data_IF_446267155237
#
_entry.id   IF_446267155237
#
_cell.length_a   1.000
_cell.length_b   1.000
_cell.length_c   1.000
_cell.angle_alpha   90.00
_cell.angle_beta   90.00
_cell.angle_gamma   90.00
#
_symmetry.space_group_name_H-M   'P 1'
#
loop_
_entity.id
_entity.type
_entity.pdbx_description
1 polymer ?
#
# COMPACT_ATOMS: atom_id res chain seq x y z
N UNK A 1 -12.39 78.30 -9.79
CA UNK A 1 -11.66 77.03 -10.83
C UNK A 1 -11.40 75.92 -9.94
N UNK A 2 -12.23 74.69 -10.15
CA UNK A 2 -12.09 73.49 -9.19
C UNK A 2 -11.40 72.54 -10.02
N UNK A 3 -10.29 72.06 -10.27
CA UNK A 3 -9.86 70.73 -10.55
C UNK A 3 -10.54 69.49 -9.80
N UNK A 4 -10.67 68.42 -10.65
CA UNK A 4 -10.99 67.15 -10.23
C UNK A 4 -10.17 66.57 -10.08
N UNK A 5 -9.37 66.12 -9.15
CA UNK A 5 -8.37 64.90 -8.85
C UNK A 5 -8.42 63.68 -8.99
N UNK A 6 -8.55 63.06 -10.33
CA UNK A 6 -8.66 61.63 -10.44
C UNK A 6 -8.03 61.12 -9.67
N UNK A 7 -8.81 60.56 -9.37
CA UNK A 7 -7.65 59.19 -8.53
C UNK A 7 -8.16 58.27 -9.11
N UNK A 8 -6.80 57.44 -9.66
CA UNK A 8 -6.63 56.23 -10.15
C UNK A 8 -6.30 54.97 -9.35
N UNK A 9 -7.80 54.21 -9.38
CA UNK A 9 -7.42 53.52 -8.04
C UNK A 9 -6.87 51.99 -9.23
N UNK A 10 -5.86 51.60 -8.67
CA UNK A 10 -4.97 50.40 -9.09
C UNK A 10 -5.46 49.51 -8.42
N UNK A 11 -6.37 48.38 -9.18
CA UNK A 11 -6.72 47.14 -8.77
C UNK A 11 -5.74 45.99 -8.65
N UNK A 12 -4.97 45.78 -7.66
CA UNK A 12 -3.88 44.56 -7.48
C UNK A 12 -4.73 43.27 -7.45
N UNK A 13 -5.07 42.55 -8.61
CA UNK A 13 -5.26 41.37 -8.41
C UNK A 13 -4.67 40.82 -8.28
N UNK A 14 -4.44 40.13 -7.10
CA UNK A 14 -3.83 39.02 -6.25
C UNK A 14 -4.54 37.93 -7.09
N UNK A 15 -3.56 36.96 -8.05
CA UNK A 15 -4.22 35.66 -8.24
C UNK A 15 -3.52 35.06 -7.12
N UNK A 16 -4.12 34.06 -6.15
CA UNK A 16 -4.13 33.14 -5.23
C UNK A 16 -3.88 31.75 -6.25
N UNK A 17 -2.46 31.46 -6.76
CA UNK A 17 -2.81 30.07 -7.18
C UNK A 17 -3.14 29.19 -6.35
N UNK A 18 -3.99 28.57 -6.14
CA UNK A 18 -4.14 27.65 -4.93
C UNK A 18 -3.83 26.62 -6.05
N UNK A 19 -2.76 25.97 -5.43
CA UNK A 19 -1.88 24.65 -5.93
C UNK A 19 -2.73 23.67 -5.45
N UNK A 20 -3.17 22.88 -6.07
CA UNK A 20 -3.85 21.17 -5.23
C UNK A 20 -2.19 20.46 -4.89
N UNK A 21 -1.91 20.92 -3.82
CA UNK A 21 -1.46 19.70 -3.17
C UNK A 21 -2.22 18.28 -2.72
N UNK A 22 -1.77 17.56 -3.70
CA UNK A 22 -2.79 16.19 -3.29
C UNK A 22 -1.84 15.61 -2.42
N UNK A 23 -2.23 15.89 -1.36
CA UNK A 23 -1.76 15.19 -0.49
C UNK A 23 -2.05 13.61 -0.28
N UNK A 24 -0.95 12.45 -1.02
CA UNK A 24 -1.09 11.34 -0.84
C UNK A 24 -1.98 10.78 0.59
N UNK A 25 -2.95 10.65 0.58
CA UNK A 25 -4.01 9.74 1.93
C UNK A 25 -3.23 8.54 2.51
N UNK A 26 -2.73 8.72 3.87
CA UNK A 26 -1.86 7.98 4.37
C UNK A 26 -2.52 6.24 4.57
N UNK A 27 -2.20 5.12 4.59
CA UNK A 27 -2.62 4.26 4.75
C UNK A 27 -3.05 4.03 5.82
N UNK A 28 -3.64 2.63 6.18
CA UNK A 28 -4.79 1.87 7.36
C UNK A 28 -3.93 2.15 8.54
N UNK A 29 -2.29 2.06 8.63
CA UNK A 29 -1.58 1.34 9.71
C UNK A 29 -1.14 -0.37 9.70
N UNK A 30 -2.28 -0.82 9.74
CA UNK A 30 -2.62 -2.10 9.58
C UNK A 30 -3.84 -2.96 9.22
N UNK A 31 -3.81 -3.91 8.80
CA UNK A 31 -5.24 -4.67 8.32
C UNK A 31 -5.28 -6.25 8.89
N UNK A 32 -6.26 -6.20 9.58
CA UNK A 32 -7.17 -7.80 9.96
C UNK A 32 -8.18 -7.95 9.41
N UNK A 33 -8.40 -9.40 9.16
CA UNK A 33 -9.65 -10.31 8.33
C UNK A 33 -9.67 -11.64 8.56
N UNK A 34 -10.72 -12.05 8.49
CA UNK A 34 -11.03 -13.72 8.09
C UNK A 34 -11.23 -14.17 6.49
N UNK A 35 -9.88 -15.00 6.14
CA UNK A 35 -9.99 -15.57 4.80
C UNK A 35 -11.11 -16.86 5.14
N UNK A 36 -11.65 -17.38 4.15
CA UNK A 36 -12.57 -18.61 4.00
C UNK A 36 -11.76 -19.59 3.96
N UNK A 37 -10.25 -19.50 3.83
CA UNK A 37 -9.42 -20.79 3.62
C UNK A 37 -8.77 -21.03 4.81
N UNK A 38 -7.95 -22.29 4.86
CA UNK A 38 -6.78 -22.09 6.06
C UNK A 38 -5.44 -21.48 5.48
N UNK A 39 -4.67 -21.04 6.59
CA UNK A 39 -3.74 -20.12 6.42
C UNK A 39 -2.52 -20.34 5.31
N UNK A 40 -2.36 -21.66 5.24
CA UNK A 40 -0.98 -22.25 4.17
C UNK A 40 -1.52 -21.45 2.86
N UNK A 41 -2.67 -22.17 2.42
CA UNK A 41 -3.12 -21.96 0.84
C UNK A 41 -3.57 -20.79 0.64
N UNK A 42 -4.22 -20.16 1.90
CA UNK A 42 -4.51 -18.38 1.41
C UNK A 42 -2.98 -17.59 1.28
N UNK A 43 -2.00 -17.81 2.18
CA UNK A 43 -1.30 -17.54 2.01
C UNK A 43 -0.14 -17.47 0.86
N UNK A 44 -0.38 -19.09 -0.03
CA UNK A 44 0.54 -18.98 -0.86
C UNK A 44 -0.05 -18.34 -2.43
N UNK A 45 -1.44 -18.19 -2.67
CA UNK A 45 -2.14 -17.13 -2.85
C UNK A 45 -1.61 -15.63 -3.27
N UNK A 46 -1.57 -15.47 -1.73
CA UNK A 46 -1.35 -14.02 -1.30
C UNK A 46 0.10 -13.45 -1.79
N UNK A 47 0.97 -14.87 -1.63
CA UNK A 47 2.65 -14.60 -2.48
C UNK A 47 2.91 -14.87 -3.69
N UNK A 48 2.00 -15.50 -4.33
CA UNK A 48 2.14 -15.69 -6.11
C UNK A 48 1.65 -13.99 -6.24
N UNK A 49 0.16 -13.78 -5.91
CA UNK A 49 0.16 -12.70 -6.42
C UNK A 49 0.71 -11.22 -5.92
N UNK A 50 1.47 -11.05 -5.27
CA UNK A 50 2.50 -10.14 -4.43
C UNK A 50 3.50 -10.20 -5.38
N UNK A 51 4.22 -11.59 -5.79
CA UNK A 51 5.19 -11.45 -6.61
C UNK A 51 5.24 -11.21 -7.88
N UNK A 52 3.91 -11.55 -8.83
CA UNK A 52 3.33 -11.06 -10.04
C UNK A 52 3.17 -9.38 -9.92
N UNK A 53 2.08 -8.79 -9.21
CA UNK A 53 1.69 -7.88 -9.28
C UNK A 53 3.04 -6.69 -8.75
N UNK A 54 3.47 -7.03 -7.47
CA UNK A 54 4.00 -5.85 -7.25
C UNK A 54 5.99 -5.67 -7.58
N UNK A 55 5.66 -6.95 -7.62
CA UNK A 55 7.35 -7.18 -8.16
C UNK A 55 8.05 -7.33 -10.27
N UNK A 56 7.30 -8.37 -10.69
CA UNK A 56 7.14 -8.94 -11.67
C UNK A 56 6.90 -7.64 -12.77
N UNK A 57 5.50 -7.42 -12.27
CA UNK A 57 4.75 -5.81 -13.06
C UNK A 57 5.79 -4.89 -13.48
N UNK A 58 7.27 -4.39 -12.77
CA UNK A 58 7.39 -3.83 -12.56
C UNK A 58 7.17 -2.28 -12.32
N UNK A 59 6.52 -2.28 -11.33
CA UNK A 59 5.76 -1.64 -10.34
C UNK A 59 6.74 -0.37 -9.73
N UNK A 60 6.63 0.55 -9.98
CA UNK A 60 7.92 1.62 -9.71
C UNK A 60 7.54 2.13 -8.06
N UNK A 61 6.40 1.58 -6.89
CA UNK A 61 6.52 1.24 -5.72
C UNK A 61 7.14 0.34 -4.85
N UNK A 62 7.03 -0.54 -5.76
CA UNK A 62 8.10 -1.45 -5.06
C UNK A 62 9.42 -1.96 -5.65
N UNK A 63 9.62 -1.14 -6.31
CA UNK A 63 11.29 -0.88 -7.23
C UNK A 63 12.89 -1.36 -6.04
N UNK A 64 12.10 -0.25 -4.43
CA UNK A 64 13.09 0.01 -3.83
C UNK A 64 13.63 -1.55 -2.79
N UNK A 65 12.36 -2.49 -2.69
CA UNK A 65 12.07 -3.64 -1.81
C UNK A 65 12.36 -4.76 -3.21
N UNK A 66 11.99 -6.14 -1.93
CA UNK A 66 11.90 -7.23 -2.31
C UNK A 66 11.41 -8.32 -1.39
N UNK A 67 10.57 -8.84 -2.08
CA UNK A 67 9.66 -10.15 -1.48
C UNK A 67 10.20 -11.22 -0.59
N UNK A 68 10.35 -11.37 0.46
CA UNK A 68 10.88 -12.99 1.03
C UNK A 68 9.76 -13.44 1.92
N UNK A 69 9.39 -14.49 0.87
CA UNK A 69 8.10 -15.66 1.17
C UNK A 69 8.84 -16.40 2.20
N UNK A 70 8.13 -16.64 3.66
CA UNK A 70 8.48 -17.50 4.61
C UNK A 70 7.05 -18.49 4.79
N UNK A 71 7.27 -19.44 3.76
CA UNK A 71 5.59 -20.25 4.13
C UNK A 71 5.56 -21.22 4.66
N UNK A 72 6.79 -21.84 4.89
CA UNK A 72 7.30 -23.20 5.44
C UNK A 72 7.84 -22.45 7.32
N UNK A 73 6.58 -22.44 7.84
CA UNK A 73 6.75 -21.51 9.50
C UNK A 73 6.94 -23.14 10.06
N UNK A 74 7.47 -23.24 11.28
CA UNK A 74 7.20 -24.25 12.34
C UNK A 74 6.21 -23.63 13.10
N UNK A 75 6.20 -22.29 13.17
CA UNK A 75 4.80 -21.61 14.25
C UNK A 75 3.59 -21.89 13.57
N UNK A 76 3.37 -22.29 12.40
CA UNK A 76 1.80 -22.69 11.68
C UNK A 76 1.65 -21.47 11.14
N UNK A 77 2.51 -20.18 11.13
CA UNK A 77 2.42 -18.98 10.77
C UNK A 77 2.78 -18.45 9.34
N UNK A 78 2.38 -19.02 8.23
CA UNK A 78 2.88 -18.45 6.82
C UNK A 78 2.67 -17.40 6.46
N UNK A 79 3.75 -16.68 6.08
CA UNK A 79 4.02 -15.45 6.12
C UNK A 79 4.70 -14.97 5.24
N UNK A 80 4.32 -13.52 4.34
CA UNK A 80 5.42 -12.59 3.56
C UNK A 80 6.01 -11.64 4.00
N UNK A 81 7.09 -11.50 3.51
CA UNK A 81 7.80 -10.21 4.03
C UNK A 81 8.21 -9.16 2.88
N UNK A 82 7.79 -8.21 2.98
CA UNK A 82 8.71 -6.98 2.33
C UNK A 82 9.85 -5.87 2.66
N UNK A 83 10.81 -6.35 2.61
CA UNK A 83 12.41 -6.10 3.03
C UNK A 83 13.13 -5.15 1.90
N UNK A 84 13.99 -4.10 2.37
CA UNK A 84 14.32 -3.19 1.41
C UNK A 84 15.45 -3.54 0.85
N UNK A 85 15.45 -3.63 -0.67
CA UNK A 85 16.76 -4.49 -1.41
C UNK A 85 17.94 -4.47 -1.19
N UNK A 86 18.08 -3.55 -0.73
CA UNK A 86 19.57 -2.62 -0.21
C UNK A 86 20.08 -3.55 1.09
N UNK A 87 18.99 -3.91 1.80
CA UNK A 87 19.45 -4.59 3.07
C UNK A 87 18.27 -5.41 3.05
N UNK A 88 18.80 -6.71 2.24
CA UNK A 88 17.28 -7.85 2.39
C UNK A 88 17.30 -8.68 3.78
N UNK A 89 18.39 -8.70 5.21
CA UNK A 89 18.15 -8.93 5.83
C UNK A 89 17.90 -8.33 7.43
N UNK A 90 17.79 -6.43 6.47
CA UNK A 90 16.97 -5.85 7.49
C UNK A 90 15.62 -6.28 8.35
N UNK A 91 15.00 -4.93 8.66
CA UNK A 91 13.93 -4.72 9.25
C UNK A 91 12.73 -5.08 8.46
N UNK A 92 11.83 -5.91 8.40
CA UNK A 92 10.74 -5.81 7.12
C UNK A 92 9.68 -4.57 7.42
N UNK A 93 9.50 -4.19 6.14
CA UNK A 93 8.73 -2.97 6.01
C UNK A 93 7.24 -3.14 5.71
N UNK A 94 6.81 -4.46 5.18
CA UNK A 94 5.32 -5.00 5.57
C UNK A 94 5.38 -6.48 5.94
N UNK A 95 5.23 -7.28 7.06
CA UNK A 95 4.79 -8.18 7.07
C UNK A 95 2.97 -8.85 7.08
N UNK A 96 2.89 -9.54 5.70
CA UNK A 96 1.67 -10.35 5.57
C UNK A 96 1.42 -11.80 6.16
N UNK A 97 0.70 -12.04 7.19
CA UNK A 97 0.60 -13.21 7.45
C UNK A 97 -0.80 -14.01 8.14
N UNK A 98 -0.59 -15.38 7.63
CA UNK A 98 -1.97 -15.56 8.52
C UNK A 98 -1.90 -16.78 9.27
N UNK A 99 -2.94 -17.23 10.10
CA UNK A 99 -3.08 -18.31 10.65
C UNK A 99 -4.29 -19.19 11.13
N UNK A 100 -4.28 -20.41 11.89
CA UNK A 100 -5.56 -21.03 11.80
C UNK A 100 -6.33 -21.66 10.34
N UNK A 101 -7.35 -21.92 10.90
CA UNK A 101 -8.55 -22.87 9.52
C UNK A 101 -10.15 -22.16 10.23
N UNK A 102 -10.58 -21.53 9.46
CA UNK A 102 -10.07 -20.21 8.66
C UNK A 102 -9.04 -19.56 9.29
N UNK A 103 -8.39 -18.97 8.39
CA UNK A 103 -6.98 -18.26 8.52
C UNK A 103 -7.75 -17.06 8.81
N UNK A 104 -7.22 -16.35 10.13
CA UNK A 104 -7.17 -14.70 10.25
C UNK A 104 -5.88 -14.05 10.11
N UNK A 105 -6.03 -13.35 8.30
CA UNK A 105 -4.66 -12.72 7.90
C UNK A 105 -4.69 -10.96 8.59
N UNK A 106 -3.34 -10.69 8.48
CA UNK A 106 -2.93 -9.84 8.86
C UNK A 106 -1.73 -9.14 8.68
N UNK A 107 -1.89 -8.00 8.10
CA UNK A 107 -0.78 -6.78 7.67
C UNK A 107 -0.14 -6.12 8.33
N UNK A 108 0.89 -5.47 8.42
CA UNK A 108 1.61 -4.71 9.22
C UNK A 108 2.93 -4.11 8.81
N UNK A 109 2.81 -3.10 9.19
CA UNK A 109 5.05 -2.35 8.81
C UNK A 109 4.37 -1.27 8.47
N UNK A 110 5.76 -0.10 8.01
CA UNK A 110 5.55 0.95 7.77
C UNK A 110 5.15 1.25 6.77
N UNK A 111 5.10 0.21 5.84
CA UNK A 111 4.31 0.73 4.21
C UNK A 111 3.13 1.05 4.66
N UNK A 112 2.14 0.27 5.26
CA UNK A 112 0.90 0.47 5.85
C UNK A 112 0.82 1.72 6.44
N UNK A 113 1.18 2.46 6.35
CA UNK A 113 1.77 3.67 6.97
C UNK A 113 1.33 4.57 5.95
N UNK A 114 2.34 4.50 4.78
CA UNK A 114 2.65 5.20 3.57
C UNK A 114 1.04 4.80 2.93
N UNK A 115 0.93 5.86 1.79
CA UNK A 115 0.27 6.13 0.98
C UNK A 115 -0.28 4.90 -0.05
N UNK A 116 0.77 3.84 -0.22
CA UNK A 116 0.94 2.50 -1.00
C UNK A 116 0.21 1.88 0.67
N UNK A 117 -0.15 1.95 1.58
CA UNK A 117 -0.95 0.99 2.03
C UNK A 117 -2.37 0.65 2.50
N UNK A 118 -3.38 1.99 1.51
CA UNK A 118 -4.50 1.32 1.32
C UNK A 118 -4.36 0.22 -0.24
N UNK A 119 -3.32 0.56 -0.91
CA UNK A 119 -3.42 -0.14 -2.15
C UNK A 119 -3.14 -2.04 -1.27
N UNK A 120 -1.59 -2.00 -0.55
CA UNK A 120 -1.47 -3.14 -0.14
C UNK A 120 -3.12 -3.36 0.43
N UNK A 121 -3.68 -3.08 1.30
CA UNK A 121 -5.07 -3.72 2.21
C UNK A 121 -5.84 -4.20 1.28
N UNK A 122 -6.07 -3.14 0.08
CA UNK A 122 -6.99 -3.45 -1.24
C UNK A 122 -6.32 -5.19 -1.88
N UNK A 123 -5.52 -5.40 -1.86
CA UNK A 123 -4.45 -6.24 -2.62
C UNK A 123 -4.66 -7.65 -1.93
N UNK A 124 -3.77 -7.31 -0.75
CA UNK A 124 -4.17 -8.68 -0.25
C UNK A 124 -5.38 -9.09 0.58
N UNK A 125 -6.75 -8.62 1.03
CA UNK A 125 -7.77 -8.85 0.46
C UNK A 125 -8.07 -9.69 -0.62
N UNK A 126 -8.14 -9.09 -1.76
CA UNK A 126 -8.34 -9.53 -2.83
C UNK A 126 -7.84 -11.15 -3.45
N UNK A 127 -6.59 -10.87 -2.96
CA UNK A 127 -5.58 -12.00 -3.52
C UNK A 127 -6.26 -13.15 -2.16
N UNK A 128 -6.26 -13.24 -1.03
CA UNK A 128 -7.03 -13.52 0.07
C UNK A 128 -8.52 -14.57 -0.13
N UNK A 129 -9.05 -13.47 -0.64
CA UNK A 129 -10.35 -14.22 -1.02
C UNK A 129 -10.29 -15.11 -2.43
N UNK A 130 -9.07 -15.23 -3.03
CA UNK A 130 -9.31 -16.28 -4.24
C UNK A 130 -8.76 -15.54 -5.66
N UNK A 131 -8.54 -14.37 -5.63
CA UNK A 131 -8.98 -12.70 -6.58
C UNK A 131 -6.97 -13.34 -7.30
N UNK A 132 -6.84 -13.26 -8.28
CA UNK A 132 -5.36 -13.02 -8.21
C UNK A 132 -4.89 -11.91 -9.54
N UNK A 133 -5.90 -11.53 -9.89
CA UNK A 133 -5.71 -9.95 -10.51
C UNK A 133 -4.79 -8.70 -9.64
N UNK A 134 -4.22 -8.02 -10.32
CA UNK A 134 -3.44 -6.77 -10.04
C UNK A 134 -4.13 -5.44 -9.44
N UNK A 135 -5.46 -5.59 -10.06
CA UNK A 135 -6.49 -4.40 -9.60
C UNK A 135 -8.10 -5.13 -9.08
N UNK A 136 -8.19 -3.88 -8.74
CA UNK A 136 -9.74 -4.45 -8.50
C UNK A 136 -10.90 -4.46 -9.64
N UNK A 137 -10.46 -4.11 -11.00
CA UNK A 137 -10.81 -3.63 -12.34
C UNK A 137 -10.13 -4.49 -13.27
N UNK A 138 -9.38 -5.37 -13.00
CA UNK A 138 -8.62 -6.39 -13.33
C UNK A 138 -9.47 -7.36 -14.39
#
# INVERSE_FOLDING_TARGET
MKTPTIGIAVMIALAVLAGCQSKSKPGPGSLAFNSEKAALPTMERVALAANNCWFKSGDSSFKPYRLAPELDSYSGRPRILVVPASNPGGRPLLVVHAEGNPAKVEAFGPLMMHSAGNRIAADVRRWADGQSSCSAHG
#
